data_IF_671976515317
#
_entry.id   IF_671976515317
#
_cell.length_a   1.000
_cell.length_b   1.000
_cell.length_c   1.000
_cell.angle_alpha   90.00
_cell.angle_beta   90.00
_cell.angle_gamma   90.00
#
_symmetry.space_group_name_H-M   'P 1'
#
loop_
_entity.id
_entity.type
_entity.pdbx_description
1 polymer ?
#
# COMPACT_ATOMS: atom_id res chain seq x y z
N UNK A 1 -17.06 52.16 5.00
CA UNK A 1 -15.67 51.93 6.07
C UNK A 1 -15.70 50.58 5.68
N UNK A 2 -14.84 50.48 4.79
CA UNK A 2 -13.96 50.18 3.94
C UNK A 2 -12.47 49.98 4.78
N UNK A 3 -12.22 48.56 4.79
CA UNK A 3 -10.13 48.39 5.34
C UNK A 3 -10.50 46.71 4.30
N UNK A 4 -9.84 47.11 2.65
CA UNK A 4 -9.24 45.88 2.31
C UNK A 4 -7.71 45.72 2.59
N UNK A 5 -7.19 44.85 2.88
CA UNK A 5 -5.55 44.04 2.64
C UNK A 5 -5.34 43.37 2.29
N UNK A 6 -5.43 43.24 0.79
CA UNK A 6 -4.51 41.96 0.10
C UNK A 6 -2.98 42.75 -0.04
N UNK A 7 -2.11 41.43 0.02
CA UNK A 7 -0.39 42.11 0.20
C UNK A 7 -0.03 41.20 -0.92
N UNK A 8 0.79 42.19 -1.12
CA UNK A 8 1.52 41.87 -3.25
C UNK A 8 2.32 40.73 -2.81
N UNK A 9 3.03 40.18 -4.31
CA UNK A 9 4.36 40.03 -4.74
C UNK A 9 4.39 39.88 -6.29
N UNK A 10 4.96 40.92 -7.27
CA UNK A 10 4.30 40.55 -8.65
C UNK A 10 5.64 40.33 -9.08
N UNK A 11 5.97 39.29 -10.08
CA UNK A 11 6.69 37.94 -10.88
C UNK A 11 6.89 39.77 -12.28
N UNK A 12 8.24 39.70 -12.21
CA UNK A 12 8.94 40.51 -13.45
C UNK A 12 9.58 39.13 -14.30
N UNK A 13 9.91 39.93 -15.39
CA UNK A 13 10.30 39.63 -16.59
C UNK A 13 9.95 38.58 -17.61
N UNK A 14 9.52 39.14 -18.92
CA UNK A 14 10.11 39.76 -20.04
C UNK A 14 10.67 39.12 -21.00
N UNK A 15 10.20 39.07 -22.62
CA UNK A 15 10.79 39.45 -24.04
C UNK A 15 10.69 37.87 -24.30
N UNK A 16 10.08 37.48 -24.86
CA UNK A 16 9.93 37.89 -26.34
C UNK A 16 11.01 37.47 -27.21
N UNK A 17 10.88 36.74 -27.84
CA UNK A 17 11.38 36.39 -29.50
C UNK A 17 10.99 35.29 -30.39
N UNK A 18 10.32 35.43 -31.43
CA UNK A 18 9.52 34.76 -32.20
C UNK A 18 10.35 33.82 -33.34
N UNK A 19 10.06 32.73 -33.89
CA UNK A 19 10.93 32.12 -35.14
C UNK A 19 9.50 31.14 -35.63
N UNK A 20 9.72 31.47 -37.09
CA UNK A 20 8.33 31.31 -38.46
C UNK A 20 8.76 30.13 -38.97
N UNK A 21 7.89 29.23 -39.41
CA UNK A 21 7.69 28.57 -40.95
C UNK A 21 8.30 27.12 -40.80
N UNK A 22 6.63 26.55 -41.48
CA UNK A 22 6.92 24.79 -41.59
C UNK A 22 7.10 24.49 -42.68
N UNK A 23 6.72 23.52 -43.95
CA UNK A 23 6.98 22.14 -43.74
C UNK A 23 7.98 21.72 -44.82
N UNK A 24 8.51 20.11 -44.96
CA UNK A 24 7.97 19.56 -46.21
C UNK A 24 9.43 19.02 -46.76
N UNK A 25 9.06 17.77 -47.30
CA UNK A 25 10.25 17.36 -48.62
C UNK A 25 11.32 16.46 -47.80
N UNK A 26 11.92 15.29 -48.11
CA UNK A 26 11.63 13.91 -48.67
C UNK A 26 12.58 13.08 -48.49
N UNK A 27 12.54 11.42 -48.74
CA UNK A 27 13.59 10.70 -49.47
C UNK A 27 15.04 10.36 -48.31
N UNK A 28 14.73 8.83 -48.10
CA UNK A 28 15.59 8.22 -48.65
C UNK A 28 16.67 8.38 -47.75
N UNK A 29 17.47 7.17 -46.60
CA UNK A 29 18.91 6.62 -46.87
C UNK A 29 18.49 5.20 -45.37
N UNK A 30 18.56 4.66 -46.27
CA UNK A 30 18.86 3.13 -45.38
C UNK A 30 20.55 3.19 -44.65
N UNK A 31 20.84 3.19 -43.36
CA UNK A 31 21.77 3.52 -43.18
C UNK A 31 21.92 2.11 -41.73
N UNK A 32 22.54 1.11 -41.80
CA UNK A 32 22.16 -0.46 -40.49
C UNK A 32 23.14 0.03 -39.43
N UNK A 33 22.56 -0.24 -38.32
CA UNK A 33 23.64 -0.14 -37.23
C UNK A 33 22.91 0.97 -36.47
N UNK A 34 22.34 1.05 -35.63
CA UNK A 34 21.86 1.38 -34.76
C UNK A 34 21.08 0.36 -33.97
N UNK A 35 21.89 -0.96 -32.77
CA UNK A 35 21.78 -1.30 -31.64
C UNK A 35 21.05 -1.01 -30.57
N UNK A 36 20.37 -0.13 -30.90
CA UNK A 36 19.64 0.40 -29.63
C UNK A 36 20.28 -0.30 -28.21
N UNK A 37 21.16 -0.53 -27.80
CA UNK A 37 21.42 -0.81 -26.75
C UNK A 37 19.86 -0.79 -25.54
N UNK A 38 19.67 -3.02 -25.52
CA UNK A 38 19.34 -2.67 -24.22
C UNK A 38 19.97 -2.38 -23.27
N UNK A 39 19.38 -1.32 -22.47
CA UNK A 39 20.12 -0.77 -21.29
C UNK A 39 19.74 -1.75 -20.70
N UNK A 40 20.52 -2.95 -20.53
CA UNK A 40 20.28 -4.03 -18.98
C UNK A 40 20.01 -2.89 -17.50
N UNK A 41 18.96 -2.81 -17.17
CA UNK A 41 19.30 -1.65 -16.06
C UNK A 41 20.39 -2.30 -14.65
N UNK A 42 21.47 -1.20 -14.81
CA UNK A 42 22.62 -1.84 -13.43
C UNK A 42 21.72 -2.10 -12.31
N UNK A 43 21.78 -3.66 -12.75
CA UNK A 43 21.64 -4.27 -11.23
C UNK A 43 22.75 -3.22 -10.01
N UNK A 44 22.00 -2.50 -9.30
CA UNK A 44 22.86 -1.68 -8.56
C UNK A 44 23.12 -2.81 -7.27
N UNK A 45 24.63 -3.35 -7.70
CA UNK A 45 25.83 -4.04 -6.54
C UNK A 45 25.21 -3.16 -5.30
N UNK A 46 24.71 -4.45 -4.66
CA UNK A 46 24.19 -4.22 -3.22
C UNK A 46 25.59 -2.98 -2.55
N UNK A 47 24.81 -1.75 -1.35
CA UNK A 47 26.11 -0.94 -1.11
C UNK A 47 26.69 -1.68 0.16
N UNK A 48 28.16 -2.22 0.02
CA UNK A 48 28.64 -2.85 0.66
C UNK A 48 28.66 -2.02 2.32
N UNK A 49 27.65 -1.99 3.05
CA UNK A 49 27.67 -1.50 4.44
C UNK A 49 28.76 -2.42 5.12
N UNK A 50 29.88 -1.45 5.47
CA UNK A 50 31.12 -2.00 6.01
C UNK A 50 31.11 -2.22 7.79
N UNK A 51 30.14 -3.05 8.19
CA UNK A 51 29.71 -3.68 9.11
C UNK A 51 30.65 -4.81 9.60
N UNK A 52 31.35 -4.09 11.04
CA UNK A 52 32.68 -4.84 10.90
C UNK A 52 32.42 -6.35 12.54
N UNK A 53 30.91 -6.17 12.41
CA UNK A 53 30.56 -7.67 13.65
C UNK A 53 29.63 -8.26 12.52
N UNK A 54 30.48 -9.32 12.71
CA UNK A 54 29.49 -10.68 11.99
C UNK A 54 28.13 -10.58 12.31
N UNK A 55 27.67 -10.56 13.55
CA UNK A 55 26.27 -10.68 14.16
C UNK A 55 26.06 -9.39 13.59
N UNK A 56 26.32 -8.49 13.71
CA UNK A 56 24.94 -6.82 12.95
C UNK A 56 25.09 -7.08 12.07
N UNK A 57 26.27 -7.59 10.56
CA UNK A 57 25.97 -8.29 9.28
C UNK A 57 25.00 -8.94 8.84
N UNK A 58 24.74 -10.17 9.99
CA UNK A 58 24.05 -11.07 9.39
C UNK A 58 22.62 -10.66 9.79
N UNK A 59 22.36 -9.61 10.76
CA UNK A 59 20.92 -9.11 11.26
C UNK A 59 20.61 -7.94 9.75
N UNK A 60 21.43 -7.25 9.16
CA UNK A 60 21.43 -6.14 8.01
C UNK A 60 20.96 -7.50 6.98
N UNK A 61 21.56 -7.97 6.63
CA UNK A 61 21.42 -8.73 5.43
C UNK A 61 19.88 -9.63 5.43
N UNK A 62 19.60 -10.25 6.96
CA UNK A 62 18.51 -10.69 7.06
C UNK A 62 17.31 -9.33 6.59
N UNK A 63 17.17 -8.44 7.21
CA UNK A 63 16.82 -7.54 7.32
C UNK A 63 16.71 -7.40 5.50
N UNK A 64 17.21 -6.86 4.47
CA UNK A 64 17.69 -6.80 3.10
C UNK A 64 17.08 -8.10 2.45
N UNK A 65 16.76 -9.04 2.51
CA UNK A 65 16.09 -10.13 2.82
C UNK A 65 14.41 -9.92 2.52
N UNK A 66 14.30 -9.68 4.04
CA UNK A 66 13.16 -9.70 4.46
C UNK A 66 12.05 -8.43 3.56
N UNK A 67 12.69 -7.49 3.23
CA UNK A 67 12.31 -5.80 2.46
C UNK A 67 11.83 -6.71 1.04
N UNK A 68 13.00 -7.38 0.83
CA UNK A 68 12.53 -7.69 -0.80
C UNK A 68 11.63 -8.65 -1.07
N UNK A 69 11.19 -9.78 -0.41
CA UNK A 69 9.70 -10.71 0.16
C UNK A 69 9.09 -9.70 -0.02
N UNK A 70 8.72 -8.21 0.97
CA UNK A 70 7.48 -7.60 1.21
C UNK A 70 7.50 -7.57 -0.07
N UNK A 71 8.35 -6.22 -0.72
CA UNK A 71 8.18 -5.75 -2.39
C UNK A 71 7.53 -6.49 -3.05
N UNK A 72 8.28 -7.53 -3.40
CA UNK A 72 7.82 -8.93 -3.96
C UNK A 72 6.22 -9.40 -3.79
N UNK A 73 5.54 -8.98 -2.72
CA UNK A 73 4.68 -10.07 -2.46
C UNK A 73 3.63 -8.65 -2.42
N UNK A 74 4.12 -7.12 -2.55
CA UNK A 74 2.91 -6.28 -2.85
C UNK A 74 2.80 -5.87 -4.12
N UNK A 75 3.68 -6.19 -5.07
CA UNK A 75 3.74 -6.15 -6.66
C UNK A 75 1.89 -7.09 -7.06
N UNK A 76 1.35 -6.08 -7.48
CA UNK A 76 0.19 -6.12 -8.59
C UNK A 76 -1.23 -6.63 -7.42
N UNK A 77 -1.33 -6.35 -5.75
CA UNK A 77 -2.05 -5.82 -5.09
C UNK A 77 -2.51 -4.62 -4.32
N UNK A 78 -3.80 -4.36 -4.71
CA UNK A 78 -4.48 -3.81 -3.97
C UNK A 78 -4.70 -3.67 -2.90
N UNK A 79 -4.44 -2.53 -1.58
CA UNK A 79 -4.27 -3.18 -0.19
C UNK A 79 -4.53 -1.51 0.31
N UNK A 80 -5.46 -1.13 0.39
CA UNK A 80 -5.66 0.01 1.25
C UNK A 80 -5.12 -0.01 2.77
N UNK A 81 -4.63 1.05 2.76
CA UNK A 81 -3.81 1.88 4.48
C UNK A 81 -5.21 1.82 5.28
N UNK A 82 -5.73 0.58 6.47
CA UNK A 82 -6.31 0.44 7.33
C UNK A 82 -5.57 0.08 8.71
N UNK A 83 -6.33 1.20 9.85
CA UNK A 83 -6.06 0.81 11.52
C UNK A 83 -7.13 0.11 12.44
N UNK A 84 -6.62 -0.20 12.98
CA UNK A 84 -7.72 -1.09 14.24
C UNK A 84 -8.56 -0.48 14.50
N UNK A 85 -9.91 -0.52 14.46
CA UNK A 85 -11.52 -0.30 14.45
C UNK A 85 -11.97 0.43 13.15
N UNK A 86 -11.68 0.00 12.13
CA UNK A 86 -12.00 -0.11 10.80
C UNK A 86 -12.89 -1.09 10.11
N UNK A 87 -13.69 -0.97 9.40
CA UNK A 87 -14.23 -1.51 8.78
C UNK A 87 -13.81 -2.02 7.26
N UNK A 88 -13.06 -3.53 7.00
CA UNK A 88 -12.82 -4.14 5.91
C UNK A 88 -13.27 -5.30 5.63
N UNK A 89 -13.04 -5.05 3.79
CA UNK A 89 -13.47 -6.32 3.29
C UNK A 89 -12.60 -6.58 2.30
N UNK A 90 -11.99 -8.19 2.65
CA UNK A 90 -10.74 -8.99 2.30
C UNK A 90 -11.60 -10.03 1.41
N UNK A 91 -10.70 -9.92 0.54
CA UNK A 91 -11.15 -11.09 -0.52
C UNK A 91 -9.91 -12.05 -0.21
N UNK A 92 -10.07 -13.37 -0.36
CA UNK A 92 -9.07 -14.21 0.00
C UNK A 92 -9.74 -15.39 -1.12
N UNK A 93 -8.63 -16.35 -1.83
CA UNK A 93 -8.50 -17.11 -2.51
C UNK A 93 -8.77 -18.23 -1.54
N UNK A 94 -9.75 -19.37 -1.91
CA UNK A 94 -9.87 -20.39 -1.48
C UNK A 94 -8.71 -21.99 -1.34
N UNK A 95 -8.19 -21.87 -2.40
CA UNK A 95 -7.22 -22.53 -2.74
C UNK A 95 -6.22 -22.04 -4.01
N UNK A 96 -5.09 -22.52 -4.00
CA UNK A 96 -3.99 -22.13 -4.97
C UNK A 96 -4.39 -21.99 -6.02
N UNK A 97 -4.52 -23.46 -6.63
CA UNK A 97 -4.97 -24.21 -7.95
C UNK A 97 -5.86 -23.45 -8.69
N UNK A 98 -6.72 -22.56 -8.35
CA UNK A 98 -7.81 -21.95 -8.86
C UNK A 98 -9.16 -22.28 -8.23
N UNK A 99 -9.20 -21.57 -6.92
CA UNK A 99 -10.46 -21.75 -5.91
C UNK A 99 -11.43 -20.72 -6.22
N UNK A 100 -13.20 -20.75 -5.88
CA UNK A 100 -13.67 -19.13 -5.46
C UNK A 100 -12.95 -18.35 -4.79
N UNK A 101 -13.18 -17.40 -5.03
CA UNK A 101 -12.73 -15.63 -4.25
C UNK A 101 -13.77 -15.80 -3.09
N UNK A 102 -13.53 -15.91 -1.64
CA UNK A 102 -14.43 -15.61 -0.53
C UNK A 102 -14.08 -14.25 -0.02
N UNK A 103 -14.98 -13.98 -0.07
CA UNK A 103 -15.21 -12.03 0.47
C UNK A 103 -15.38 -12.29 1.80
N UNK A 104 -14.60 -11.65 2.99
CA UNK A 104 -14.66 -11.45 4.41
C UNK A 104 -14.88 -10.15 4.66
N UNK A 105 -15.85 -9.90 5.53
CA UNK A 105 -16.30 -8.73 5.97
C UNK A 105 -16.33 -8.21 6.93
N UNK A 106 -15.85 -7.17 7.80
CA UNK A 106 -15.59 -7.35 9.58
C UNK A 106 -14.62 -6.12 9.86
N UNK A 107 -14.71 -6.05 11.23
CA UNK A 107 -13.76 -5.02 12.17
C UNK A 107 -12.83 -5.22 12.26
N UNK A 108 -11.59 -4.60 12.24
CA UNK A 108 -10.28 -4.70 12.71
C UNK A 108 -9.76 -4.87 13.88
N UNK A 109 -9.45 -5.72 14.65
CA UNK A 109 -9.26 -5.73 16.26
C UNK A 109 -8.10 -5.52 16.43
N UNK A 110 -6.72 -5.81 15.49
CA UNK A 110 -5.27 -5.72 15.92
C UNK A 110 -4.71 -5.86 14.28
N UNK A 111 -3.55 -5.29 14.14
CA UNK A 111 -2.64 -5.45 13.34
C UNK A 111 -1.37 -5.55 13.60
N UNK A 112 -0.78 -6.34 13.33
CA UNK A 112 0.44 -6.72 13.85
C UNK A 112 1.91 -6.46 12.35
N UNK A 113 3.08 -5.73 12.53
CA UNK A 113 4.24 -5.48 11.55
C UNK A 113 5.24 -6.07 11.89
N UNK A 114 5.50 -7.33 11.27
CA UNK A 114 6.50 -8.06 11.40
C UNK A 114 6.94 -8.35 10.01
N UNK A 115 7.32 -7.56 9.09
CA UNK A 115 7.78 -7.45 8.11
C UNK A 115 6.86 -8.43 6.91
N UNK A 116 7.61 -9.52 7.03
CA UNK A 116 6.88 -10.81 6.17
C UNK A 116 5.67 -11.63 7.09
N UNK A 117 5.92 -11.53 7.83
CA UNK A 117 4.81 -12.18 8.83
C UNK A 117 3.97 -11.04 9.39
N UNK A 118 3.41 -9.86 8.34
CA UNK A 118 2.35 -8.82 8.86
C UNK A 118 0.97 -9.40 9.26
N UNK A 119 0.12 -9.49 10.15
CA UNK A 119 -0.90 -9.79 9.97
C UNK A 119 -2.07 -9.10 10.55
N UNK A 120 -3.61 -9.48 10.54
CA UNK A 120 -4.43 -8.34 10.92
C UNK A 120 -5.37 -9.60 11.19
N UNK A 121 -6.22 -9.35 12.69
CA UNK A 121 -7.68 -9.79 13.02
C UNK A 121 -8.83 -9.41 12.52
N UNK A 122 -9.73 -9.90 11.60
CA UNK A 122 -11.03 -9.51 11.59
C UNK A 122 -12.05 -9.91 12.83
N UNK A 123 -12.62 -9.01 13.28
CA UNK A 123 -14.11 -10.18 13.43
C UNK A 123 -15.11 -9.66 13.04
N UNK A 124 -15.81 -10.63 12.84
CA UNK A 124 -17.69 -10.07 12.80
C UNK A 124 -18.79 -11.00 13.61
N UNK A 125 -20.25 -10.71 13.18
CA UNK A 125 -21.09 -11.45 13.80
C UNK A 125 -21.89 -11.95 12.84
N UNK A 126 -22.42 -12.93 12.42
CA UNK A 126 -23.06 -13.19 11.23
C UNK A 126 -24.11 -14.44 12.07
N UNK A 127 -25.14 -14.38 12.05
CA UNK A 127 -26.10 -15.21 11.85
C UNK A 127 -26.25 -15.52 13.67
N UNK A 128 -25.77 -14.43 14.72
CA UNK A 128 -25.57 -14.88 15.86
C UNK A 128 -23.81 -15.57 16.71
N UNK A 129 -23.82 -15.56 15.84
CA UNK A 129 -21.99 -16.51 15.98
C UNK A 129 -21.20 -15.02 15.50
N UNK A 130 -19.77 -14.89 16.68
CA UNK A 130 -19.07 -14.58 16.76
C UNK A 130 -17.98 -15.13 15.81
N UNK A 131 -17.34 -14.47 14.60
CA UNK A 131 -16.34 -14.85 13.42
C UNK A 131 -15.28 -14.22 13.89
N UNK A 132 -14.12 -14.93 13.91
CA UNK A 132 -12.95 -14.38 14.23
C UNK A 132 -11.45 -14.68 13.18
N UNK A 133 -11.32 -13.74 12.62
CA UNK A 133 -10.33 -14.38 11.07
C UNK A 133 -8.65 -13.40 11.07
N UNK A 134 -7.80 -14.18 11.57
CA UNK A 134 -6.31 -13.67 11.17
C UNK A 134 -5.98 -13.95 9.83
N UNK A 135 -5.02 -13.06 9.08
CA UNK A 135 -5.13 -12.87 7.41
C UNK A 135 -3.84 -12.11 7.71
N UNK A 136 -2.60 -12.61 6.63
CA UNK A 136 -1.49 -12.36 6.61
C UNK A 136 -1.49 -11.34 5.29
N UNK A 137 -0.98 -10.42 5.70
CA UNK A 137 -0.84 -8.83 4.54
C UNK A 137 0.01 -9.19 3.23
N UNK A 138 1.42 -10.26 3.62
CA UNK A 138 1.60 -10.62 2.69
C UNK A 138 1.62 -12.15 1.79
N UNK A 139 0.45 -13.22 2.23
CA UNK A 139 -0.15 -14.21 1.56
C UNK A 139 -0.33 -14.15 0.13
N UNK A 140 0.04 -14.66 -0.53
CA UNK A 140 -0.39 -14.89 -2.03
C UNK A 140 -1.59 -15.63 -2.06
N UNK A 141 -2.26 -15.71 -1.60
CA UNK A 141 -3.85 -16.20 -1.21
C UNK A 141 -4.59 -14.67 -1.22
N UNK A 142 -3.80 -13.70 -1.10
CA UNK A 142 -4.95 -12.28 -0.62
C UNK A 142 -4.89 -11.60 -2.11
N UNK A 143 -5.86 -11.24 -1.81
CA UNK A 143 -6.08 -10.42 -3.80
C UNK A 143 -6.15 -9.23 -3.58
N UNK A 144 -7.21 -8.48 -2.52
CA UNK A 144 -7.21 -7.52 -2.05
C UNK A 144 -7.95 -6.88 -0.87
N UNK A 145 -7.75 -5.62 -0.32
CA UNK A 145 -8.13 -5.15 1.11
C UNK A 145 -8.72 -3.61 0.67
N UNK A 146 -10.15 -4.01 1.21
CA UNK A 146 -10.77 -2.55 0.51
C UNK A 146 -11.29 -1.88 2.19
N UNK A 147 -11.46 -0.73 2.45
CA UNK A 147 -11.96 0.05 3.33
C UNK A 147 -12.90 0.28 3.23
N UNK A 148 -14.28 -0.26 4.07
CA UNK A 148 -15.45 0.33 3.56
C UNK A 148 -15.69 1.43 4.29
N UNK A 149 -15.51 1.44 5.48
CA UNK A 149 -15.95 2.62 6.54
C UNK A 149 -14.70 2.66 7.19
N UNK A 150 -14.18 3.73 7.73
CA UNK A 150 -13.15 4.78 8.62
C UNK A 150 -13.73 4.38 10.26
N UNK A 151 -13.12 4.60 11.42
CA UNK A 151 -13.65 3.81 12.57
C UNK A 151 -15.06 3.96 12.92
N UNK A 152 -15.49 2.37 12.82
CA UNK A 152 -16.35 1.72 12.41
C UNK A 152 -17.25 1.93 13.34
N UNK A 153 -16.26 1.48 14.91
CA UNK A 153 -16.62 1.03 16.23
C UNK A 153 -17.74 2.56 17.08
N UNK A 154 -17.39 4.01 16.45
CA UNK A 154 -18.01 5.34 16.56
C UNK A 154 -18.56 5.71 15.81
N UNK A 155 -19.11 4.95 15.04
CA UNK A 155 -20.11 5.21 13.76
C UNK A 155 -19.55 6.59 12.68
N UNK A 156 -18.03 6.61 13.00
CA UNK A 156 -17.33 7.81 12.50
C UNK A 156 -16.61 8.96 13.23
N UNK A 157 -17.45 8.80 14.40
CA UNK A 157 -16.89 10.26 15.31
C UNK A 157 -15.91 10.78 15.83
N UNK A 158 -15.15 9.37 15.91
CA UNK A 158 -14.10 8.93 16.65
C UNK A 158 -12.99 7.74 16.47
N UNK A 159 -11.66 8.09 16.50
CA UNK A 159 -10.89 7.10 16.80
C UNK A 159 -11.23 6.34 17.26
N UNK A 160 -10.57 4.84 17.71
CA UNK A 160 -10.42 4.06 18.60
C UNK A 160 -8.96 4.18 19.19
N UNK A 161 -9.29 4.43 21.07
CA UNK A 161 -7.65 5.13 21.43
C UNK A 161 -6.95 3.70 21.89
N UNK A 162 -7.62 2.55 21.97
CA UNK A 162 -6.39 1.15 21.80
C UNK A 162 -6.00 0.68 20.67
N UNK A 163 -4.27 0.16 20.68
CA UNK A 163 -3.84 -0.08 19.47
C UNK A 163 -4.63 -2.07 19.12
N UNK A 164 -5.27 -2.35 20.33
CA UNK A 164 -5.68 -3.84 19.83
C UNK A 164 -6.84 -3.32 20.62
N UNK A 165 -8.20 -3.93 20.06
CA UNK A 165 -9.23 -4.11 20.60
C UNK A 165 -9.79 -5.28 21.09
N UNK A 166 -9.10 -6.23 21.72
CA UNK A 166 -9.65 -7.68 22.63
C UNK A 166 -10.77 -7.21 23.03
N UNK A 167 -11.17 -6.39 23.80
CA UNK A 167 -12.42 -5.78 24.58
C UNK A 167 -13.40 -5.89 23.77
N UNK A 168 -13.70 -6.12 22.45
CA UNK A 168 -14.85 -6.13 21.59
C UNK A 168 -15.60 -7.64 21.90
N UNK A 169 -14.46 -8.43 22.14
CA UNK A 169 -15.10 -9.94 22.70
C UNK A 169 -16.43 -9.85 23.77
N UNK A 170 -16.02 -9.43 24.28
CA UNK A 170 -16.95 -9.15 25.48
C UNK A 170 -17.95 -8.09 25.47
N UNK A 171 -18.49 -7.09 24.37
CA UNK A 171 -19.31 -6.09 23.68
C UNK A 171 -20.37 -6.97 23.13
N UNK A 172 -21.49 -6.24 23.19
CA UNK A 172 -22.53 -6.04 22.39
C UNK A 172 -22.27 -6.38 20.77
N UNK A 173 -22.81 -7.42 20.00
CA UNK A 173 -22.10 -7.69 19.15
C UNK A 173 -22.66 -6.54 17.79
N UNK A 174 -23.74 -5.69 18.03
CA UNK A 174 -23.41 -4.01 16.95
C UNK A 174 -22.13 -3.64 17.18
N UNK A 175 -21.44 -3.91 18.20
CA UNK A 175 -19.87 -2.86 17.68
C UNK A 175 -19.51 -3.68 16.57
N UNK A 176 -19.71 -4.85 15.87
CA UNK A 176 -18.65 -5.66 15.25
C UNK A 176 -19.64 -5.92 13.90
N UNK A 177 -20.74 -6.41 14.27
CA UNK A 177 -21.75 -6.68 12.78
C UNK A 177 -21.88 -5.99 11.98
N UNK A 178 -20.91 -5.87 10.62
CA UNK A 178 -20.51 -5.54 9.29
C UNK A 178 -21.55 -5.66 8.40
#
# INVERSE_FOLDING_TARGET
MLATAIKAFSSGVARQTTARLLPASSAAASALFSTSATETPLQQEPKRTKLKIPTKRAAALLQELEQEVVEKSLVGKDIDEFQPGDSVEVQYLLSRTGGKVQRVRGVVLARRNRGTGSSFIIRNHIGGYGYEQKIFLHSPLLQSVKVLKEAFIHNGKKRVRRAKLFYLRDKPPSLTTV
#
